data_IF_847799450200
#
_entry.id   IF_847799450200
#
_cell.length_a   1.000
_cell.length_b   1.000
_cell.length_c   1.000
_cell.angle_alpha   90.00
_cell.angle_beta   90.00
_cell.angle_gamma   90.00
#
_symmetry.space_group_name_H-M   'P 1'
#
loop_
_entity.id
_entity.type
_entity.pdbx_description
1 polymer ?
#
# COMPACT_ATOMS: atom_id res chain seq x y z
N UNK A 1 1.08 -28.58 6.26
CA UNK A 1 1.57 -27.41 5.74
C UNK A 1 0.26 -26.47 6.94
N UNK A 2 1.49 -25.34 6.62
CA UNK A 2 1.12 -24.26 8.00
C UNK A 2 0.87 -23.10 7.00
N UNK A 3 -0.74 -21.90 6.85
CA UNK A 3 -0.35 -21.02 6.10
C UNK A 3 -0.45 -19.51 7.36
N UNK A 4 0.33 -18.81 6.87
CA UNK A 4 0.60 -17.29 7.79
C UNK A 4 0.06 -16.52 6.78
N UNK A 5 -0.99 -15.70 7.34
CA UNK A 5 -1.41 -14.43 6.75
C UNK A 5 -1.02 -13.07 7.88
N UNK A 6 -1.09 -12.20 7.31
CA UNK A 6 -1.20 -10.74 7.94
C UNK A 6 -2.30 -10.32 8.84
N UNK A 7 -2.22 -10.16 9.39
CA UNK A 7 -3.44 -9.94 10.77
C UNK A 7 -3.73 -8.53 9.93
N UNK A 8 -5.20 -8.91 9.65
CA UNK A 8 -6.17 -7.85 8.87
C UNK A 8 -6.15 -5.95 9.70
N UNK A 9 -6.24 -6.01 11.03
CA UNK A 9 -6.24 -5.42 12.09
C UNK A 9 -5.32 -4.23 12.03
N UNK A 10 -4.22 -5.00 11.59
CA UNK A 10 -3.11 -3.86 11.68
C UNK A 10 -2.63 -2.99 10.70
N UNK A 11 -3.63 -3.50 9.23
CA UNK A 11 -3.51 -2.97 8.60
C UNK A 11 -4.83 -1.75 8.06
N UNK A 12 -5.35 -1.60 9.21
CA UNK A 12 -6.68 -0.57 8.89
C UNK A 12 -5.81 0.50 9.20
N UNK A 13 -5.19 0.76 10.20
CA UNK A 13 -4.20 2.33 10.67
C UNK A 13 -3.56 2.68 9.22
N UNK A 14 -2.86 1.81 8.76
CA UNK A 14 -2.03 2.26 7.59
C UNK A 14 -2.87 2.83 6.39
N UNK A 15 -4.01 2.31 5.81
CA UNK A 15 -5.09 2.42 4.77
C UNK A 15 -5.68 4.13 5.42
N UNK A 16 -6.10 4.34 6.84
CA UNK A 16 -6.57 5.38 7.56
C UNK A 16 -5.43 6.44 6.70
N UNK A 17 -4.01 5.82 7.59
CA UNK A 17 -2.92 7.23 7.20
C UNK A 17 -3.06 7.32 5.83
N UNK A 18 -2.73 6.51 5.03
CA UNK A 18 -2.34 6.88 3.53
C UNK A 18 -3.99 7.98 2.88
N UNK A 19 -4.66 7.52 3.10
CA UNK A 19 -6.48 8.07 3.16
C UNK A 19 -6.11 9.61 3.42
N UNK A 20 -5.79 9.88 4.87
CA UNK A 20 -5.62 11.23 6.04
C UNK A 20 -4.40 12.22 4.72
N UNK A 21 -3.76 11.03 4.22
CA UNK A 21 -2.83 12.65 4.12
C UNK A 21 -2.89 12.32 2.23
N UNK A 22 -3.75 11.69 1.24
CA UNK A 22 -3.85 11.52 -0.05
C UNK A 22 -5.43 12.67 -0.62
N UNK A 23 -6.32 12.34 0.86
CA UNK A 23 -7.57 12.94 0.30
C UNK A 23 -7.26 14.60 0.24
N UNK A 24 -6.74 15.21 1.69
CA UNK A 24 -6.76 16.57 1.60
C UNK A 24 -6.20 17.13 0.47
N UNK A 25 -4.66 16.17 0.20
CA UNK A 25 -4.09 16.97 -1.17
C UNK A 25 -4.50 16.96 -2.13
N UNK A 26 -5.06 15.84 -2.44
CA UNK A 26 -6.01 15.91 -3.89
C UNK A 26 -6.98 16.68 -4.10
N UNK A 27 -8.02 16.96 -2.55
CA UNK A 27 -9.22 17.97 -3.10
C UNK A 27 -9.06 19.00 -2.89
N UNK A 28 -7.46 19.69 -2.42
CA UNK A 28 -6.83 21.17 -2.66
C UNK A 28 -6.70 21.50 -4.34
N UNK A 29 -5.88 20.26 -4.51
CA UNK A 29 -5.31 20.65 -6.04
C UNK A 29 -6.69 20.23 -7.45
N UNK A 30 -7.40 19.11 -6.44
CA UNK A 30 -8.79 19.02 -7.68
C UNK A 30 -9.80 20.73 -7.78
N UNK A 31 -9.69 21.38 -6.35
CA UNK A 31 -10.60 22.11 -6.22
C UNK A 31 -10.09 23.71 -5.94
N UNK A 32 -8.75 23.91 -6.03
CA UNK A 32 -8.37 24.99 -5.55
C UNK A 32 -7.24 25.26 -6.64
N UNK A 33 -7.66 26.65 -7.83
CA UNK A 33 -6.35 27.02 -8.25
C UNK A 33 -5.12 27.85 -7.94
N UNK A 34 -4.16 26.67 -7.71
CA UNK A 34 -3.10 26.98 -6.95
C UNK A 34 -1.42 26.86 -7.99
N UNK A 35 -0.64 27.38 -7.33
CA UNK A 35 0.41 27.93 -8.65
C UNK A 35 1.28 27.07 -8.99
N UNK A 36 2.31 27.04 -9.53
CA UNK A 36 2.86 25.72 -9.96
C UNK A 36 3.79 25.27 -8.95
N UNK A 37 4.18 26.20 -8.18
CA UNK A 37 5.08 25.63 -7.12
C UNK A 37 4.29 24.77 -6.30
N UNK A 38 3.46 25.25 -6.15
CA UNK A 38 2.12 24.47 -4.64
C UNK A 38 2.07 23.15 -5.54
N UNK A 39 1.20 23.38 -6.59
CA UNK A 39 1.05 22.28 -7.59
C UNK A 39 2.00 20.82 -7.37
N UNK A 40 3.28 21.59 -7.60
CA UNK A 40 4.61 20.33 -7.43
C UNK A 40 4.67 19.91 -6.10
N UNK A 41 4.43 20.67 -5.19
CA UNK A 41 4.88 20.19 -3.97
C UNK A 41 3.73 19.27 -3.19
N UNK A 42 2.16 19.94 -3.84
CA UNK A 42 1.29 18.86 -2.97
C UNK A 42 0.94 17.72 -3.78
N UNK A 43 1.69 17.72 -5.19
CA UNK A 43 1.39 16.75 -6.17
C UNK A 43 2.12 15.54 -5.95
N UNK A 44 3.65 15.99 -5.58
CA UNK A 44 4.89 15.17 -5.03
C UNK A 44 4.23 14.40 -3.56
N UNK A 45 3.65 15.32 -2.43
CA UNK A 45 2.81 14.69 -1.31
C UNK A 45 1.83 13.73 -1.55
N UNK A 46 0.73 13.88 -2.65
CA UNK A 46 -0.33 13.21 -2.97
C UNK A 46 0.44 11.74 -4.14
N UNK A 47 1.45 12.02 -4.41
CA UNK A 47 2.45 11.06 -4.65
C UNK A 47 2.52 9.86 -3.73
N UNK A 48 3.14 10.32 -2.98
CA UNK A 48 4.04 10.07 -1.83
C UNK A 48 2.72 8.84 -1.31
N UNK A 49 1.47 9.63 -0.69
CA UNK A 49 0.23 9.05 -0.25
C UNK A 49 -0.03 7.59 -0.99
N UNK A 50 -0.34 7.97 -2.33
CA UNK A 50 -1.19 7.40 -3.07
C UNK A 50 0.25 6.05 -3.36
N UNK A 51 0.99 5.78 -3.35
CA UNK A 51 2.45 4.85 -3.80
C UNK A 51 2.56 4.09 -2.31
N UNK A 52 2.25 4.82 -1.42
CA UNK A 52 2.01 4.39 -0.04
C UNK A 52 0.93 3.46 0.28
N UNK A 53 -0.34 3.75 0.12
CA UNK A 53 -1.43 3.01 -0.41
C UNK A 53 -1.51 1.73 -1.11
N UNK A 54 -0.83 2.08 -2.27
CA UNK A 54 -1.12 1.21 -3.32
C UNK A 54 -0.03 -0.14 -2.92
N UNK A 55 1.18 0.87 -2.10
CA UNK A 55 2.31 -0.60 -0.98
C UNK A 55 1.59 -1.43 -0.41
N UNK A 56 0.43 -0.37 0.84
CA UNK A 56 -0.21 -1.20 1.26
C UNK A 56 -0.92 -2.73 0.80
N UNK A 57 -1.73 -2.11 0.00
CA UNK A 57 -2.73 -2.92 -0.78
C UNK A 57 -2.17 -4.00 -1.04
N UNK A 58 -0.95 -4.30 -2.16
CA UNK A 58 -0.25 -5.23 -2.66
C UNK A 58 -0.03 -5.99 -1.29
N UNK A 59 0.89 -5.53 0.19
CA UNK A 59 0.82 -6.79 1.40
C UNK A 59 -0.35 -7.22 1.83
N UNK A 60 -1.55 -6.53 1.38
CA UNK A 60 -2.69 -7.11 1.95
C UNK A 60 -2.89 -8.49 1.32
N UNK A 61 -2.81 -8.28 -0.24
CA UNK A 61 -2.98 -9.41 -0.75
C UNK A 61 -2.12 -10.93 -0.89
N UNK A 62 -0.87 -10.96 0.11
CA UNK A 62 0.46 -11.42 0.10
C UNK A 62 -0.29 -12.73 1.51
N UNK A 63 -0.64 -13.90 1.32
CA UNK A 63 -0.28 -15.05 2.17
C UNK A 63 0.59 -16.08 1.90
N UNK A 64 1.32 -16.22 3.11
CA UNK A 64 2.83 -17.40 2.94
C UNK A 64 1.98 -18.57 3.32
N UNK A 65 2.03 -19.83 2.71
CA UNK A 65 2.19 -21.07 2.54
C UNK A 65 3.29 -21.56 3.11
N UNK A 66 3.58 -22.64 3.58
CA UNK A 66 4.60 -23.48 4.46
C UNK A 66 4.59 -24.85 3.95
N UNK A 67 5.30 -25.33 3.58
CA UNK A 67 5.51 -26.96 3.66
C UNK A 67 7.09 -27.39 3.80
N UNK A 68 6.72 -28.88 3.75
CA UNK A 68 8.46 -29.22 4.39
C UNK A 68 9.76 -29.16 3.00
N UNK A 69 8.71 -28.64 1.87
CA UNK A 69 9.91 -28.69 0.93
C UNK A 69 9.87 -27.34 -0.09
N UNK A 70 8.79 -26.35 0.49
CA UNK A 70 8.82 -24.90 -0.33
C UNK A 70 8.14 -23.36 0.46
N UNK A 71 8.60 -22.56 0.66
CA UNK A 71 8.19 -21.70 0.83
C UNK A 71 7.26 -20.58 0.13
N UNK A 72 6.15 -20.24 -0.04
CA UNK A 72 5.07 -19.93 -1.27
C UNK A 72 4.52 -18.63 -0.78
N UNK A 73 4.73 -17.80 -1.63
CA UNK A 73 3.87 -16.34 -0.94
C UNK A 73 3.25 -16.68 -2.59
N UNK A 74 1.52 -16.91 -2.27
CA UNK A 74 0.69 -16.65 -2.40
C UNK A 74 -0.29 -15.44 -2.67
N UNK A 75 -0.29 -14.39 -3.71
CA UNK A 75 -0.88 -13.21 -3.61
C UNK A 75 -0.51 -11.93 -5.32
N UNK A 76 -0.44 -11.01 -5.16
CA UNK A 76 -0.89 -10.18 -6.29
C UNK A 76 1.14 -10.44 -6.80
N UNK A 77 1.56 -10.59 -5.66
CA UNK A 77 3.35 -10.48 -6.09
C UNK A 77 3.47 -12.28 -5.52
N UNK A 78 3.12 -13.24 -6.54
CA UNK A 78 3.91 -14.93 -6.53
C UNK A 78 5.27 -14.55 -6.33
N UNK A 79 5.70 -15.15 -5.39
CA UNK A 79 7.18 -15.80 -4.91
C UNK A 79 7.37 -17.33 -4.29
N UNK A 80 8.43 -17.98 -4.72
CA UNK A 80 8.60 -19.30 -4.37
C UNK A 80 10.13 -19.57 -3.73
N UNK A 81 10.49 -20.05 -2.54
CA UNK A 81 11.37 -20.59 -2.39
C UNK A 81 11.31 -22.12 -2.11
N UNK A 82 12.39 -23.08 -2.70
CA UNK A 82 12.55 -24.45 -2.89
C UNK A 82 13.69 -24.71 -2.35
N UNK A 83 13.86 -25.82 -1.41
CA UNK A 83 14.86 -26.77 -0.73
C UNK A 83 14.66 -27.81 -0.51
#
# INVERSE_FOLDING_TARGET
>A
MTSHGYPASAMFGDYVRAAAGLVPAAVILAAIPVGPVAEVVLGGIAGLFALFGVRTMLRHGTRFEVSDSALRAKGLLKASIVW
#
